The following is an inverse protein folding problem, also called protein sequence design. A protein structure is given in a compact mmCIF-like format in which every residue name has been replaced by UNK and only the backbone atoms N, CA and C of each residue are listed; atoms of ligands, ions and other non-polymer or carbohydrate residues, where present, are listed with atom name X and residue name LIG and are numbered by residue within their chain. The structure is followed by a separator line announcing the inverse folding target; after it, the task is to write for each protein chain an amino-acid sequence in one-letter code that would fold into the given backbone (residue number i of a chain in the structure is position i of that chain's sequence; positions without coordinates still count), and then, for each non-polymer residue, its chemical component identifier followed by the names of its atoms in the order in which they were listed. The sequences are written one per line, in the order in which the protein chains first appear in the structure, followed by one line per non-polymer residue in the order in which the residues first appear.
data_IF_506684313719
#
_entry.id   IF_506684313719
#
_cell.length_a   1.000
_cell.length_b   1.000
_cell.length_c   1.000
_cell.angle_alpha   90.00
_cell.angle_beta   90.00
_cell.angle_gamma   90.00
#
_symmetry.space_group_name_H-M   'P 1'
#
loop_
_entity.id
_entity.type
_entity.pdbx_description
1 polymer ?
#
# COMPACT_ATOMS: atom_id res chain seq x y z
N UNK A 1 -12.26 -2.13 -0.60
CA UNK A 1 -10.58 -2.35 -1.32
C UNK A 1 -10.08 -1.07 -2.07
N UNK A 2 -8.84 -1.02 -1.80
CA UNK A 2 -8.09 0.06 -2.85
C UNK A 2 -6.93 -0.20 -3.17
N UNK A 3 -6.67 -0.39 -4.77
CA UNK A 3 -5.50 -1.10 -5.33
C UNK A 3 -4.96 0.25 -5.64
N UNK A 4 -3.74 0.98 -5.06
CA UNK A 4 -2.72 2.06 -6.18
C UNK A 4 -1.72 1.26 -7.17
N UNK A 5 -2.38 2.11 -8.42
CA UNK A 5 -1.82 1.33 -9.78
C UNK A 5 -1.39 3.20 -10.54
N UNK A 6 -1.31 4.21 -10.02
CA UNK A 6 -0.71 5.57 -10.32
C UNK A 6 0.36 5.54 -10.73
N UNK A 7 1.29 4.86 -10.31
CA UNK A 7 2.96 5.19 -9.89
C UNK A 7 3.59 5.21 -11.50
N UNK A 8 4.54 5.80 -11.38
CA UNK A 8 5.00 6.18 -12.99
C UNK A 8 6.19 5.10 -13.39
N UNK A 9 6.29 4.57 -12.82
CA UNK A 9 7.17 3.30 -13.53
C UNK A 9 8.31 3.37 -14.60
N UNK A 10 8.69 4.45 -13.64
CA UNK A 10 10.13 5.36 -14.58
C UNK A 10 11.60 4.46 -14.72
N UNK A 11 11.33 3.43 -13.84
CA UNK A 11 12.45 2.19 -13.88
C UNK A 11 12.39 1.53 -15.15
N UNK A 12 10.91 1.18 -15.41
CA UNK A 12 11.05 0.07 -16.37
C UNK A 12 11.48 0.41 -17.47
N UNK A 13 11.65 1.63 -17.73
CA UNK A 13 12.26 1.66 -19.39
C UNK A 13 11.26 1.40 -20.60
N UNK A 14 9.64 1.35 -20.34
CA UNK A 14 8.87 0.82 -21.05
C UNK A 14 7.83 1.70 -21.24
N UNK A 15 7.17 2.17 -22.49
CA UNK A 15 5.65 2.67 -23.17
C UNK A 15 4.34 2.38 -22.65
N UNK A 16 4.68 0.89 -21.93
CA UNK A 16 3.74 0.04 -21.30
C UNK A 16 3.86 0.59 -20.11
N UNK A 17 2.78 0.85 -19.31
CA UNK A 17 2.11 1.48 -18.31
C UNK A 17 2.87 0.20 -17.06
N UNK A 18 3.56 0.52 -16.20
CA UNK A 18 3.81 -0.42 -15.21
C UNK A 18 3.12 -1.69 -14.59
N UNK A 19 1.85 -1.09 -14.00
CA UNK A 19 1.16 -2.49 -13.99
C UNK A 19 0.37 -3.22 -15.10
N UNK A 20 0.67 -2.64 -16.36
CA UNK A 20 0.38 -3.43 -17.51
C UNK A 20 1.44 -5.07 -18.07
N UNK A 21 2.36 -4.29 -17.43
CA UNK A 21 3.60 -5.80 -17.89
C UNK A 21 3.09 -6.63 -17.38
N UNK A 22 3.56 -7.76 -17.83
CA UNK A 22 2.94 -8.90 -17.70
C UNK A 22 4.02 -10.06 -17.09
N UNK A 23 3.57 -10.84 -16.16
CA UNK A 23 3.75 -11.82 -15.31
C UNK A 23 3.18 -13.27 -15.37
N UNK A 24 3.73 -14.06 -15.62
CA UNK A 24 2.73 -15.41 -16.09
C UNK A 24 1.75 -15.32 -17.45
N UNK A 25 1.68 -14.59 -17.77
CA UNK A 25 0.91 -13.94 -18.49
C UNK A 25 -0.48 -12.73 -18.79
N UNK A 26 -0.13 -12.74 -17.67
CA UNK A 26 -1.79 -11.71 -16.47
C UNK A 26 -0.52 -10.60 -16.48
N UNK A 27 -1.33 -9.37 -16.32
CA UNK A 27 -0.88 -7.85 -16.31
C UNK A 27 -0.23 -7.91 -14.61
N UNK A 28 0.20 -7.15 -13.57
CA UNK A 28 0.31 -6.91 -12.51
C UNK A 28 -0.81 -6.68 -12.16
N UNK A 29 -1.60 -5.51 -12.56
CA UNK A 29 -2.90 -5.07 -11.92
C UNK A 29 -3.80 -6.16 -12.05
N UNK A 30 -3.75 -7.22 -12.84
CA UNK A 30 -4.84 -8.33 -12.85
C UNK A 30 -4.71 -9.35 -11.98
N UNK A 31 -3.31 -10.06 -11.68
CA UNK A 31 -3.14 -10.69 -10.57
C UNK A 31 -3.54 -10.16 -9.39
N UNK A 32 -2.88 -8.55 -9.03
CA UNK A 32 -3.96 -8.13 -7.63
C UNK A 32 -4.67 -8.25 -7.57
N UNK A 33 -5.76 -8.07 -8.78
CA UNK A 33 -7.42 -8.18 -8.87
C UNK A 33 -7.82 -9.04 -8.32
N UNK A 34 -7.08 -10.68 -9.19
CA UNK A 34 -7.98 -11.87 -9.25
C UNK A 34 -7.62 -12.64 -7.60
N UNK A 35 -6.49 -11.84 -6.66
CA UNK A 35 -6.33 -11.59 -5.40
C UNK A 35 -7.47 -11.37 -4.80
N UNK A 36 -7.65 -10.00 -4.88
CA UNK A 36 -8.41 -9.51 -4.23
C UNK A 36 -9.70 -9.70 -4.32
N UNK A 37 -10.30 -10.18 -5.41
CA UNK A 37 -11.40 -10.80 -5.83
C UNK A 37 -12.00 -11.77 -4.63
N UNK A 38 -10.92 -13.00 -4.52
CA UNK A 38 -11.14 -13.73 -3.53
C UNK A 38 -11.28 -13.54 -1.94
N UNK A 39 -11.17 -12.19 -1.76
CA UNK A 39 -11.64 -11.94 -0.75
C UNK A 39 -13.06 -11.37 -0.79
N UNK A 40 -13.70 -11.98 -1.32
CA UNK A 40 -14.98 -11.33 -2.04
C UNK A 40 -15.70 -9.73 -1.13
N UNK A 41 -14.82 -8.72 -1.39
CA UNK A 41 -14.93 -7.05 -1.21
C UNK A 41 -15.84 -6.78 -1.82
N UNK A 42 -16.89 -5.87 -0.47
CA UNK A 42 -17.86 -5.10 -1.27
C UNK A 42 -17.93 -3.89 -2.24
N UNK A 43 -16.38 -3.62 -2.46
CA UNK A 43 -16.34 -2.90 -4.04
C UNK A 43 -14.92 -3.10 -4.01
N UNK A 44 -14.36 -2.81 -5.14
CA UNK A 44 -12.67 -2.77 -5.76
C UNK A 44 -12.90 -1.14 -6.49
N UNK A 45 -11.68 -0.57 -5.79
CA UNK A 45 -11.26 0.99 -6.07
C UNK A 45 -9.80 1.07 -6.78
N UNK A 46 -9.69 1.10 -7.80
CA UNK A 46 -8.24 1.25 -8.63
C UNK A 46 -8.38 2.84 -8.70
N UNK A 47 -7.04 3.32 -8.25
CA UNK A 47 -6.18 4.67 -8.56
C UNK A 47 -5.48 4.65 -9.37
N UNK A 48 -5.92 5.14 -10.88
CA UNK A 48 -4.72 5.14 -12.13
C UNK A 48 -4.44 6.79 -12.49
N UNK A 49 -3.27 6.82 -13.11
CA UNK A 49 -2.75 8.31 -13.55
C UNK A 49 -3.74 8.79 -14.53
N UNK A 50 -3.92 9.64 -14.95
CA UNK A 50 -4.61 10.26 -16.20
C UNK A 50 -4.36 9.44 -17.54
N UNK A 51 -2.87 9.52 -17.53
CA UNK A 51 -1.86 9.33 -18.61
C UNK A 51 -2.46 7.61 -19.07
N UNK A 52 -2.79 6.79 -18.00
CA UNK A 52 -3.01 5.15 -18.29
C UNK A 52 -4.65 4.75 -17.81
N UNK A 53 -5.23 5.71 -18.22
CA UNK A 53 -6.86 5.41 -18.17
C UNK A 53 -6.88 4.64 -19.53
N UNK A 54 -6.81 4.61 -20.21
CA UNK A 54 -6.60 3.88 -21.23
C UNK A 54 -6.84 1.89 -21.21
N UNK A 55 -6.29 1.78 -20.10
CA UNK A 55 -6.04 0.30 -19.47
C UNK A 55 -7.01 0.05 -18.86
N UNK A 56 -8.31 1.08 -18.90
CA UNK A 56 -9.73 -0.02 -17.90
C UNK A 56 -10.63 -0.38 -18.57
N UNK A 57 -10.25 -0.04 -20.17
CA UNK A 57 -10.86 -0.86 -21.26
C UNK A 57 -10.68 -2.60 -20.98
N UNK A 58 -9.52 -3.07 -20.43
CA UNK A 58 -8.91 -4.31 -20.69
C UNK A 58 -9.28 -5.00 -19.45
N UNK A 59 -10.33 -4.34 -18.62
CA UNK A 59 -10.71 -4.94 -17.64
C UNK A 59 -11.90 -4.85 -17.15
N UNK A 60 -12.38 -4.55 -18.44
CA UNK A 60 -14.55 -4.36 -18.88
C UNK A 60 -15.06 -5.67 -17.86
N UNK A 61 -14.63 -7.26 -17.57
CA UNK A 61 -15.23 -8.21 -16.56
C UNK A 61 -15.57 -8.07 -15.31
N UNK A 62 -14.68 -7.08 -15.28
CA UNK A 62 -14.27 -6.38 -13.37
C UNK A 62 -15.05 -5.54 -13.35
N UNK A 63 -15.82 -5.91 -11.87
CA UNK A 63 -16.35 -4.74 -11.27
C UNK A 63 -15.80 -4.17 -10.62
N UNK A 64 -14.86 -3.10 -11.08
CA UNK A 64 -13.83 -2.00 -10.46
C UNK A 64 -14.56 -0.39 -10.54
N UNK A 65 -14.45 0.24 -8.98
CA UNK A 65 -14.75 1.80 -9.49
C UNK A 65 -12.70 2.34 -9.36
N UNK A 66 -13.48 2.94 -10.72
CA UNK A 66 -11.88 3.74 -11.37
C UNK A 66 -11.31 5.18 -10.84
N UNK A 67 -10.71 5.25 -10.31
CA UNK A 67 -10.60 6.63 -9.54
C UNK A 67 -9.32 7.09 -10.24
N UNK A 68 -8.91 8.87 -10.26
CA UNK A 68 -8.10 9.55 -11.15
C UNK A 68 -7.41 10.33 -10.43
N UNK A 69 -6.06 9.84 -9.99
CA UNK A 69 -4.76 10.63 -9.80
C UNK A 69 -4.41 11.91 -10.48
N UNK A 70 -4.86 13.08 -10.97
CA UNK A 70 -4.75 13.74 -11.72
C UNK A 70 -2.87 14.05 -11.54
N UNK A 71 -2.76 14.50 -9.91
CA UNK A 71 -1.56 14.86 -10.21
C UNK A 71 -0.99 13.78 -8.88
N UNK A 72 0.50 13.40 -9.09
CA UNK A 72 1.01 12.14 -8.67
C UNK A 72 1.35 12.76 -6.95
N UNK A 73 1.03 13.07 -6.11
CA UNK A 73 1.00 13.82 -5.08
C UNK A 73 1.47 12.97 -4.37
N UNK A 74 1.40 11.58 -4.30
CA UNK A 74 2.10 10.74 -3.43
C UNK A 74 0.98 9.63 -2.61
N UNK A 75 1.43 8.64 -2.24
CA UNK A 75 0.32 7.43 -1.94
C UNK A 75 -0.97 7.74 -1.22
N UNK A 76 -0.48 9.07 -0.35
CA UNK A 76 -1.83 9.17 0.92
C UNK A 76 -2.68 10.09 0.40
N UNK A 77 -2.04 10.88 -1.03
CA UNK A 77 -3.02 11.64 -1.52
C UNK A 77 -4.05 10.35 -2.17
N UNK A 78 -3.38 9.39 -3.17
CA UNK A 78 -4.12 8.11 -4.22
C UNK A 78 -5.24 7.73 -3.13
N UNK A 79 -4.95 7.77 -2.07
CA UNK A 79 -6.00 6.72 -0.63
C UNK A 79 -6.93 7.77 -0.72
N UNK A 80 -6.80 9.08 -0.04
CA UNK A 80 -7.72 10.46 -0.15
C UNK A 80 -8.61 10.53 -1.08
N UNK A 81 -8.10 10.25 -2.16
CA UNK A 81 -9.11 10.60 -3.49
C UNK A 81 -10.72 9.51 -3.32
N UNK A 82 -10.24 8.39 -3.10
CA UNK A 82 -11.37 7.05 -2.71
C UNK A 82 -11.87 7.60 -1.49
N UNK A 83 -11.56 7.77 -0.52
CA UNK A 83 -12.02 7.89 0.67
C UNK A 83 -13.65 8.51 0.67
N UNK A 84 -14.00 9.56 -0.08
CA UNK A 84 -15.33 10.11 -0.21
C UNK A 84 -16.20 9.36 -0.66
N UNK A 85 -16.11 8.20 -1.49
CA UNK A 85 -16.73 7.10 -2.01
C UNK A 85 -17.17 6.30 -1.45
N UNK A 86 -16.50 6.15 -0.13
CA UNK A 86 -17.31 4.68 1.02
C UNK A 86 -17.41 5.36 2.60
N UNK A 87 -18.35 4.35 2.95
CA UNK A 87 -19.44 4.55 4.14
C UNK A 87 -18.37 4.69 5.49
N UNK A 88 -18.64 5.39 6.32
CA UNK A 88 -17.08 5.83 7.81
C UNK A 88 -16.73 4.69 8.17
N UNK A 89 -17.94 3.81 8.20
CA UNK A 89 -17.57 2.15 8.97
C UNK A 89 -17.42 1.20 8.32
N UNK A 90 -16.91 1.39 7.09
CA UNK A 90 -16.67 0.71 5.86
C UNK A 90 -14.84 0.37 6.40
N UNK A 91 -14.13 -1.03 6.66
CA UNK A 91 -13.10 -1.31 6.20
C UNK A 91 -12.35 -1.46 4.82
N UNK A 92 -11.05 -0.81 4.99
CA UNK A 92 -10.40 -0.52 3.71
C UNK A 92 -9.34 -1.44 4.17
N UNK A 93 -8.56 -2.67 3.34
CA UNK A 93 -7.77 -2.85 2.87
C UNK A 93 -6.78 -2.51 1.31
N UNK A 94 -5.86 -1.86 1.80
CA UNK A 94 -4.91 -0.58 0.74
C UNK A 94 -3.67 -1.89 -0.16
N UNK A 95 -3.81 -1.83 -1.17
CA UNK A 95 -2.80 -2.89 -2.33
C UNK A 95 -2.43 -1.59 -2.81
N UNK A 96 -0.90 -2.43 -3.40
CA UNK A 96 -0.14 -1.82 -4.66
C UNK A 96 -0.64 -3.09 -5.85
N UNK A 97 -0.60 -2.08 -7.14
CA UNK A 97 -0.70 -3.31 -8.34
C UNK A 97 0.15 -3.85 -8.98
N UNK A 98 1.38 -3.46 -8.44
CA UNK A 98 3.27 -3.55 -8.81
C UNK A 98 3.15 -5.32 -7.32
N UNK A 99 2.60 -5.82 -6.49
CA UNK A 99 2.97 -6.34 -6.29
C UNK A 99 2.06 -7.58 -6.81
N UNK A 100 1.90 -8.46 -7.94
CA UNK A 100 1.56 -9.57 -8.62
C UNK A 100 1.44 -10.74 -8.11
N UNK A 101 2.29 -11.07 -7.39
CA UNK A 101 2.19 -12.55 -6.73
C UNK A 101 1.45 -12.28 -4.90
N UNK A 102 0.83 -11.07 -4.64
CA UNK A 102 -0.15 -11.60 -3.21
C UNK A 102 -0.63 -12.81 -3.17
N UNK A 103 -0.71 -13.35 -2.36
CA UNK A 103 -1.50 -14.35 -1.99
C UNK A 103 -2.96 -13.93 -0.87
N UNK A 104 -4.38 -14.41 -1.58
CA UNK A 104 -5.59 -14.12 -0.89
C UNK A 104 -5.51 -14.66 0.39
N UNK A 105 -4.80 -16.40 0.79
CA UNK A 105 -4.65 -16.55 2.53
C UNK A 105 -3.79 -15.65 3.14
N UNK A 106 -2.91 -15.20 2.69
CA UNK A 106 -2.04 -14.32 3.57
C UNK A 106 -2.87 -12.78 3.51
N UNK A 107 -3.34 -12.27 2.74
CA UNK A 107 -4.35 -10.80 3.17
C UNK A 107 -5.70 -11.41 4.28
N UNK A 108 -6.52 -12.94 3.79
CA UNK A 108 -7.26 -12.87 4.79
C UNK A 108 -6.85 -13.00 6.41
N UNK A 109 -5.62 -14.18 6.93
CA UNK A 109 -5.04 -14.11 7.66
C UNK A 109 -4.93 -12.58 7.99
N UNK A 110 -4.16 -11.55 7.48
CA UNK A 110 -4.18 -10.17 7.58
C UNK A 110 -5.05 -9.36 8.63
N UNK A 111 -6.08 -9.27 7.52
CA UNK A 111 -7.63 -8.99 7.48
C UNK A 111 -7.89 -9.37 8.99
N UNK A 112 -7.69 -10.69 9.74
CA UNK A 112 -8.34 -11.20 11.06
C UNK A 112 -7.61 -10.74 11.87
N UNK A 113 -5.94 -10.56 11.70
CA UNK A 113 -5.15 -10.49 12.57
C UNK A 113 -5.64 -9.75 13.71
N UNK A 114 -5.67 -9.61 15.17
CA UNK A 114 -6.11 -8.28 15.99
C UNK A 114 -6.98 -7.60 15.51
N UNK A 115 -7.85 -8.03 15.53
CA UNK A 115 -9.12 -7.15 14.99
C UNK A 115 -9.85 -5.95 15.37
N UNK A 116 -9.28 -6.13 17.23
CA UNK A 116 -9.40 -4.43 17.64
C UNK A 116 -8.38 -3.51 17.45
N UNK A 117 -7.33 -3.78 16.75
CA UNK A 117 -6.07 -2.59 16.21
C UNK A 117 -7.29 -1.25 15.57
N UNK A 118 -6.38 -0.40 15.19
CA UNK A 118 -6.75 1.14 14.43
C UNK A 118 -5.96 0.76 13.33
N UNK A 119 -5.08 0.44 13.31
CA UNK A 119 -4.25 0.24 11.84
C UNK A 119 -3.31 -1.15 11.95
N UNK A 120 -3.74 -1.41 10.79
CA UNK A 120 -2.59 -2.56 10.89
C UNK A 120 -1.65 -2.70 9.33
N UNK A 121 -0.55 -2.94 9.55
CA UNK A 121 0.55 -3.21 8.36
C UNK A 121 1.34 -4.18 8.16
N UNK A 122 1.18 -4.71 7.09
CA UNK A 122 1.92 -5.74 6.67
C UNK A 122 3.58 -5.69 6.48
N UNK A 123 4.18 -6.39 7.24
CA UNK A 123 6.04 -6.31 7.09
C UNK A 123 6.27 -7.89 6.66
N UNK A 124 7.74 -7.30 6.08
CA UNK A 124 8.34 -8.52 5.41
C UNK A 124 9.37 -8.29 5.92
N UNK A 125 10.72 -9.16 6.31
CA UNK A 125 12.08 -9.10 6.53
C UNK A 125 12.74 -9.55 5.02
N UNK A 126 13.65 -8.22 4.28
CA UNK A 126 14.45 -8.48 3.28
C UNK A 126 16.06 -8.88 3.67
N UNK A 127 16.44 -9.45 2.68
CA UNK A 127 17.90 -9.37 3.16
C UNK A 127 18.41 -8.37 2.49
N UNK A 128 17.91 -7.86 1.38
CA UNK A 128 18.36 -6.46 0.30
C UNK A 128 17.30 -5.92 0.32
N UNK A 129 16.79 -5.03 1.36
CA UNK A 129 15.93 -4.28 1.66
C UNK A 129 16.09 -2.29 0.91
N UNK A 130 17.07 -2.77 -0.42
CA UNK A 130 16.75 -1.52 -1.20
C UNK A 130 15.64 -0.93 -1.68
N UNK A 131 14.86 0.63 -1.54
CA UNK A 131 14.30 0.53 -2.28
C UNK A 131 12.86 0.19 -1.70
N UNK A 132 12.64 -0.14 -0.26
CA UNK A 132 11.70 -0.52 0.82
C UNK A 132 11.51 0.03 1.78
N UNK A 133 10.43 1.34 2.60
CA UNK A 133 10.30 1.72 3.44
C UNK A 133 10.64 0.96 4.91
N UNK A 134 11.97 0.79 5.81
CA UNK A 134 12.04 0.82 6.95
C UNK A 134 10.88 0.54 8.46
N UNK A 135 11.08 -0.14 8.54
CA UNK A 135 9.67 -0.18 9.89
C UNK A 135 10.74 0.24 11.13
N UNK A 136 10.18 1.08 11.82
CA UNK A 136 11.27 1.54 12.87
C UNK A 136 10.62 0.80 14.14
N UNK A 137 11.10 0.33 15.07
CA UNK A 137 10.24 -0.13 16.22
C UNK A 137 10.63 0.78 17.65
N UNK A 138 9.95 0.68 18.75
CA UNK A 138 10.27 1.59 19.96
C UNK A 138 11.21 0.35 20.89
N UNK A 139 12.22 0.73 21.23
CA UNK A 139 13.11 0.14 21.77
C UNK A 139 12.49 -0.79 23.05
N UNK A 140 11.46 -0.46 23.99
CA UNK A 140 10.84 -0.57 24.79
C UNK A 140 9.85 -1.93 24.38
N UNK A 141 9.08 -1.42 23.37
CA UNK A 141 8.16 -2.30 23.03
C UNK A 141 8.17 -2.90 21.52
N UNK A 142 8.96 -3.99 21.37
CA UNK A 142 9.09 -4.63 20.20
C UNK A 142 8.42 -4.62 19.35
N UNK A 143 6.83 -5.02 19.67
CA UNK A 143 5.46 -5.05 18.85
C UNK A 143 5.23 -4.09 18.33
N UNK A 144 5.29 -3.07 18.97
CA UNK A 144 4.99 -1.48 18.34
C UNK A 144 5.97 -1.18 17.23
N UNK A 145 5.47 -0.43 15.82
CA UNK A 145 5.72 0.37 15.47
C UNK A 145 5.74 1.24 15.43
N UNK A 146 7.02 2.27 15.61
CA UNK A 146 6.90 3.79 15.86
C UNK A 146 6.64 4.21 14.61
N UNK A 147 7.75 4.02 13.99
CA UNK A 147 7.16 5.00 12.36
C UNK A 147 7.44 4.22 11.17
N UNK A 148 7.47 4.48 9.84
CA UNK A 148 8.44 3.65 9.02
C UNK A 148 8.60 5.08 8.33
N UNK A 149 9.95 4.54 7.42
CA UNK A 149 11.03 5.74 7.01
C UNK A 149 11.07 5.03 5.93
N UNK A 150 10.50 5.95 4.86
CA UNK A 150 10.72 5.89 3.10
C UNK A 150 12.70 5.82 3.07
N UNK A 151 12.61 4.89 1.99
CA UNK A 151 14.56 4.46 1.73
C UNK A 151 14.72 5.92 1.10
N UNK A 152 14.24 6.52 0.94
CA UNK A 152 15.57 8.52 0.59
C UNK A 152 15.17 9.09 1.59
N UNK A 153 14.58 8.46 2.79
CA UNK A 153 14.90 9.39 4.35
C UNK A 153 15.60 8.71 5.10
N UNK A 154 15.83 7.78 5.08
CA UNK A 154 16.47 6.81 6.16
C UNK A 154 18.25 7.72 5.64
N UNK A 155 18.39 7.13 7.02
CA UNK A 155 19.63 7.33 7.45
C UNK A 155 20.52 6.22 7.06
N UNK A 156 21.76 6.07 6.99
CA UNK A 156 22.89 5.00 6.61
C UNK A 156 22.50 3.23 7.72
N UNK A 157 22.32 3.62 9.24
CA UNK A 157 21.85 2.97 10.44
C UNK A 157 20.58 2.51 10.09
N UNK A 158 19.56 2.89 9.44
CA UNK A 158 18.25 2.42 9.29
C UNK A 158 18.04 1.78 8.11
N UNK A 159 18.52 2.31 7.12
CA UNK A 159 18.75 1.71 5.64
C UNK A 159 19.16 0.06 5.75
N UNK A 160 19.95 -0.42 7.23
CA UNK A 160 20.58 -1.54 7.34
C UNK A 160 19.62 -2.61 8.16
N UNK A 161 17.95 -2.08 8.61
CA UNK A 161 16.98 -2.57 9.18
C UNK A 161 16.22 -3.44 8.01
N UNK A 162 16.23 -4.83 8.03
CA UNK A 162 16.11 -6.01 7.00
C UNK A 162 14.19 -5.99 7.28
N UNK A 163 13.36 -5.10 8.69
CA UNK A 163 12.11 -5.86 8.38
C UNK A 163 11.16 -4.35 7.44
N UNK A 164 10.90 -4.74 6.16
CA UNK A 164 10.37 -3.48 5.33
C UNK A 164 9.05 -3.43 5.71
N UNK A 165 8.07 -2.40 5.10
CA UNK A 165 7.39 -1.71 4.56
C UNK A 165 6.64 -2.52 3.61
N UNK A 166 5.47 -3.37 3.20
CA UNK A 166 4.87 -3.97 2.30
C UNK A 166 4.25 -2.92 1.07
N UNK A 167 3.69 -1.99 2.28
CA UNK A 167 2.74 -0.97 1.46
C UNK A 167 1.59 -1.40 1.94
N UNK A 168 1.22 -2.65 2.13
CA UNK A 168 0.01 -3.28 2.47
C UNK A 168 -0.92 -2.60 4.20
N UNK A 169 -1.52 -2.42 3.96
CA UNK A 169 -2.45 -1.73 4.95
C UNK A 169 -3.85 -1.92 5.08
N UNK A 170 -4.36 -2.02 6.59
CA UNK A 170 -6.06 -2.38 6.38
C UNK A 170 -6.02 -1.34 7.89
N UNK A 171 -7.38 -0.59 8.09
CA UNK A 171 -7.70 0.42 8.98
C UNK A 171 -9.28 0.37 8.38
N UNK A 172 -10.17 0.98 9.54
CA UNK A 172 -11.43 1.79 9.12
C UNK A 172 -11.51 3.25 8.26
N UNK A 173 -12.52 3.44 7.76
CA UNK A 173 -12.25 4.56 6.53
C UNK A 173 -12.28 5.75 7.33
N UNK A 174 -13.15 6.09 8.54
CA UNK A 174 -12.97 6.61 9.31
C UNK A 174 -11.47 7.28 9.75
N UNK A 175 -10.73 6.38 10.82
CA UNK A 175 -9.60 6.18 11.00
C UNK A 175 -8.55 6.81 9.58
N UNK A 176 -8.65 5.96 8.42
CA UNK A 176 -7.72 6.59 7.25
C UNK A 176 -7.92 8.38 6.95
N UNK A 177 -9.50 8.51 7.07
CA UNK A 177 -9.52 9.82 6.61
C UNK A 177 -8.86 10.84 7.60
N UNK A 178 -8.98 10.56 9.41
CA UNK A 178 -8.29 11.29 10.57
C UNK A 178 -6.96 10.97 10.31
N UNK A 179 -6.15 10.17 9.88
CA UNK A 179 -4.58 10.35 9.51
C UNK A 179 -4.69 10.94 8.84
N UNK A 180 -4.78 10.33 7.38
CA UNK A 180 -4.84 10.91 5.97
C UNK A 180 -4.40 12.46 5.85
N UNK A 181 -5.49 13.15 6.34
CA UNK A 181 -5.38 15.11 6.76
C UNK A 181 -4.73 15.79 7.28
N UNK A 182 -3.70 14.96 8.23
CA UNK A 182 -2.67 15.59 9.17
C UNK A 182 -1.51 15.05 8.09
N UNK A 183 -1.28 14.32 7.20
CA UNK A 183 0.20 13.66 6.26
C UNK A 183 0.39 15.04 5.56
N UNK A 184 1.63 15.32 5.94
CA UNK A 184 2.20 16.46 5.53
C UNK A 184 3.08 16.21 3.92
N UNK A 185 3.51 16.71 3.56
CA UNK A 185 4.68 16.58 1.92
C UNK A 185 5.98 17.68 2.31
N UNK A 186 6.57 17.65 3.34
CA UNK A 186 7.85 18.37 3.76
C UNK A 186 8.70 17.45 3.99
N UNK A 187 8.94 16.58 2.95
CA UNK A 187 9.72 15.54 2.91
C UNK A 187 10.75 16.10 1.24
N UNK A 188 11.53 15.11 1.25
CA UNK A 188 12.84 15.32 -0.12
C UNK A 188 12.14 15.13 -0.90
N UNK A 189 10.86 14.54 -1.81
CA UNK A 189 10.57 14.15 -2.82
C UNK A 189 8.99 15.23 -3.22
N UNK A 190 8.45 15.67 -2.02
CA UNK A 190 7.43 16.95 -1.68
C UNK A 190 6.29 15.72 -2.30
N UNK A 191 5.94 14.61 -1.45
CA UNK A 191 4.80 13.72 -2.36
C UNK A 191 4.41 13.46 -0.39
N UNK A 192 2.70 13.47 -0.58
CA UNK A 192 2.16 12.83 0.60
C UNK A 192 2.52 11.08 0.85
N UNK A 193 3.04 10.74 1.71
CA UNK A 193 3.63 9.63 2.06
C UNK A 193 2.58 9.05 2.83
N UNK A 194 1.70 7.60 2.25
CA UNK A 194 0.69 7.13 3.51
C UNK A 194 1.57 6.54 4.38
N UNK A 195 2.59 5.88 4.42
CA UNK A 195 3.58 5.71 5.32
C UNK A 195 3.43 6.22 6.79
N UNK A 196 3.35 7.68 6.60
CA UNK A 196 3.42 8.73 7.49
C UNK A 196 2.04 8.58 8.43
N UNK A 197 1.16 7.66 8.01
CA UNK A 197 -0.09 7.54 9.22
C UNK A 197 0.06 6.53 10.76
N UNK A 198 1.33 6.40 10.12
CA UNK A 198 1.79 5.25 11.55
C UNK A 198 2.32 6.14 12.86
N UNK A 199 3.35 7.24 12.46
CA UNK A 199 3.90 8.37 13.41
C UNK A 199 2.79 9.16 14.04
N UNK A 200 1.71 9.18 13.12
CA UNK A 200 0.68 10.31 13.49
C UNK A 200 -0.61 9.17 14.18
N UNK A 201 -0.73 8.05 13.80
CA UNK A 201 -1.63 7.09 14.33
C UNK A 201 -1.42 7.16 15.76
N UNK A 202 0.25 6.81 16.28
CA UNK A 202 0.77 6.78 17.47
C UNK A 202 1.33 7.72 18.11
N UNK A 203 1.12 8.96 17.23
CA UNK A 203 0.88 10.55 18.44
C UNK A 203 -0.21 10.53 18.86
N UNK A 204 -1.50 10.02 18.48
CA UNK A 204 -2.70 9.82 18.39
C UNK A 204 -3.20 9.14 19.95
N UNK A 205 -2.45 7.81 20.36
CA UNK A 205 -2.32 6.59 21.16
C UNK A 205 -3.02 5.58 20.72
N UNK A 206 -3.40 5.61 18.92
CA UNK A 206 -4.07 4.80 18.63
C UNK A 206 -2.88 3.32 18.31
N UNK A 207 -3.81 2.06 18.21
CA UNK A 207 -3.30 0.71 18.25
C UNK A 207 -2.57 0.64 16.56
N UNK A 208 -1.15 0.88 16.32
CA UNK A 208 -0.68 0.28 15.46
C UNK A 208 -0.13 -1.17 15.51
N UNK A 209 -0.62 -2.48 14.53
CA UNK A 209 -0.32 -3.22 14.92
C UNK A 209 0.29 -3.67 13.58
N UNK A 210 1.74 -4.14 13.53
CA UNK A 210 2.60 -4.95 12.57
C UNK A 210 2.02 -6.43 12.56
N UNK A 211 1.98 -7.61 11.00
CA UNK A 211 2.06 -8.78 10.56
C UNK A 211 3.35 -8.73 10.03
N UNK A 212 4.49 -9.51 10.54
CA UNK A 212 5.50 -9.69 9.96
C UNK A 212 4.93 -11.19 9.24
N UNK A 213 5.44 -10.96 7.97
CA UNK A 213 5.12 -12.38 7.01
C UNK A 213 6.38 -12.71 7.06
N UNK A 214 6.34 -14.12 7.00
CA UNK A 214 7.08 -15.35 6.27
C UNK A 214 7.38 -15.51 5.03
N UNK A 215 5.99 -14.89 4.36
CA UNK A 215 6.40 -15.16 2.67
C UNK A 215 6.81 -13.79 1.96
N UNK A 216 8.19 -14.16 2.26
CA UNK A 216 8.85 -12.75 1.15
C UNK A 216 8.63 -12.85 -0.22
N UNK A 217 8.60 -13.74 -0.74
CA UNK A 217 8.94 -13.89 -2.35
C UNK A 217 7.13 -13.37 -2.77
N UNK A 218 6.47 -13.34 -2.35
CA UNK A 218 4.53 -12.98 -2.51
C UNK A 218 4.65 -11.15 -2.49
N UNK A 219 5.23 -10.83 -1.71
CA UNK A 219 5.63 -9.53 -0.81
C UNK A 219 6.28 -8.32 -1.88
N UNK A 220 7.00 -9.11 -2.77
CA UNK A 220 7.83 -8.16 -3.14
C UNK A 220 7.43 -7.55 -4.97
N UNK A 221 7.17 -6.01 -4.67
CA UNK A 221 6.90 -5.03 -5.96
C UNK A 221 8.16 -5.42 -6.90
N UNK A 222 7.20 -5.62 -8.19
CA UNK A 222 8.25 -5.77 -9.53
C UNK A 222 8.36 -4.15 -9.61
N UNK A 223 9.78 -3.75 -9.94
CA UNK A 223 10.61 -2.91 -10.32
C UNK A 223 11.13 -2.52 -11.36
N UNK A 224 11.67 -3.46 -11.82
CA UNK A 224 12.40 -3.49 -12.87
C UNK A 224 12.46 -4.60 -14.00
#
# INVERSE_FOLDING_TARGET
MIILAAGKGKRMHSSLPKVMHKVGGKSMLEHVLISAKKLNPSSINVVLSPKIESIKKSFGGYDIAWHSQSEQKGTADAVKIVLPSLKKDEKVLILYADTPLIDSNLLDKFINYMPKSDVKVLTVNLEKPFGYGRIIREQAEEEIISKIIEETEADDLQKNIKECNTGIIFSDVSTLNSLISEVKNDNSKKEFYLTDIVSIANLKNMMVVPLLSKETNSLLGVND
#
